data_IF_755276946936
#
_entry.id   IF_755276946936
#
_cell.length_a   1.000
_cell.length_b   1.000
_cell.length_c   1.000
_cell.angle_alpha   90.00
_cell.angle_beta   90.00
_cell.angle_gamma   90.00
#
_symmetry.space_group_name_H-M   'P 1'
#
loop_
_entity.id
_entity.type
_entity.pdbx_description
1 polymer ?
#
# COMPACT_ATOMS: atom_id res chain seq x y z
N UNK A 1 -9.63 1.20 -5.98
CA UNK A 1 -9.37 2.34 -6.67
C UNK A 1 -8.67 1.96 -8.03
N UNK A 2 -9.02 2.49 -9.26
CA UNK A 2 -8.59 2.54 -10.17
C UNK A 2 -7.08 2.89 -10.62
N UNK A 3 -6.47 2.59 -11.47
CA UNK A 3 -4.64 3.39 -11.63
C UNK A 3 -4.98 4.83 -11.51
N UNK A 4 -5.85 5.25 -12.75
CA UNK A 4 -6.19 7.11 -12.37
C UNK A 4 -6.38 7.71 -10.95
N UNK A 5 -7.08 7.10 -10.04
CA UNK A 5 -7.19 7.25 -8.62
C UNK A 5 -5.85 7.51 -7.89
N UNK A 6 -4.95 6.13 -7.74
CA UNK A 6 -3.66 6.17 -7.07
C UNK A 6 -2.37 7.01 -8.09
N UNK A 7 -2.69 7.05 -8.98
CA UNK A 7 -1.84 8.46 -9.61
C UNK A 7 -2.44 9.42 -9.00
N UNK A 8 -3.46 9.89 -9.33
CA UNK A 8 -3.86 11.29 -8.27
C UNK A 8 -3.43 11.38 -7.20
N UNK A 9 -3.41 10.16 -6.06
CA UNK A 9 -2.59 10.13 -4.90
C UNK A 9 -1.44 10.24 -4.44
N UNK A 10 -1.03 9.54 -5.62
CA UNK A 10 0.39 9.56 -5.59
C UNK A 10 0.85 10.92 -6.11
N UNK A 11 0.45 11.91 -6.91
CA UNK A 11 0.94 13.17 -7.37
C UNK A 11 0.37 13.84 -6.45
N UNK A 12 -0.29 13.86 -5.50
CA UNK A 12 -0.77 14.83 -4.41
C UNK A 12 0.37 14.22 -3.20
N UNK A 13 0.89 13.19 -3.24
CA UNK A 13 1.36 12.80 -1.57
C UNK A 13 3.26 13.20 -2.29
N UNK A 14 3.17 12.74 -3.15
CA UNK A 14 4.85 12.93 -3.55
C UNK A 14 5.18 13.33 -4.82
N UNK A 15 4.56 14.08 -5.56
CA UNK A 15 4.72 14.40 -7.23
C UNK A 15 5.46 15.52 -7.00
N UNK A 16 5.90 16.30 -5.93
CA UNK A 16 6.85 17.56 -5.87
C UNK A 16 8.25 16.76 -6.22
N UNK A 17 8.93 15.85 -5.62
CA UNK A 17 9.69 14.85 -5.66
C UNK A 17 9.79 13.74 -6.47
N UNK A 18 8.97 13.39 -6.87
CA UNK A 18 8.72 12.52 -7.89
C UNK A 18 8.47 12.70 -9.81
N UNK A 19 9.49 12.08 -10.51
CA UNK A 19 8.36 12.48 -11.99
C UNK A 19 7.00 11.95 -12.13
N UNK A 20 6.50 11.94 -13.02
CA UNK A 20 5.05 11.73 -13.08
C UNK A 20 5.17 10.44 -13.93
N UNK A 21 6.11 9.91 -14.63
CA UNK A 21 6.24 8.43 -15.55
C UNK A 21 6.48 7.56 -14.06
N UNK A 22 7.55 8.17 -13.08
CA UNK A 22 7.75 7.23 -12.16
C UNK A 22 6.21 7.01 -11.25
N UNK A 23 5.73 7.87 -11.31
CA UNK A 23 4.63 8.29 -10.37
C UNK A 23 3.39 7.00 -11.31
N UNK A 24 3.19 6.98 -12.43
CA UNK A 24 2.57 6.23 -13.46
C UNK A 24 2.30 4.74 -12.77
N UNK A 25 4.05 4.55 -13.35
CA UNK A 25 4.40 2.84 -13.34
C UNK A 25 4.01 2.40 -11.67
N UNK A 26 4.34 2.93 -10.61
CA UNK A 26 3.93 2.72 -9.22
C UNK A 26 2.82 2.58 -9.29
N UNK A 27 1.49 3.62 -9.75
CA UNK A 27 -0.24 3.42 -9.89
C UNK A 27 -0.20 1.89 -10.39
N UNK A 28 0.32 2.01 -11.36
CA UNK A 28 -0.41 0.43 -12.10
C UNK A 28 0.03 -0.75 -11.31
N UNK A 29 1.72 -0.45 -10.51
CA UNK A 29 2.06 -1.65 -9.79
C UNK A 29 1.28 -1.53 -8.43
N UNK A 30 1.33 -0.80 -7.82
CA UNK A 30 -0.25 -0.50 -6.78
C UNK A 30 -1.82 -1.12 -7.06
N UNK A 31 -1.70 -0.77 -8.09
CA UNK A 31 -3.27 -1.40 -8.46
C UNK A 31 -3.29 -2.82 -8.69
N UNK A 32 -2.22 -3.48 -9.65
CA UNK A 32 -2.12 -5.09 -9.57
C UNK A 32 -1.84 -5.72 -8.16
N UNK A 33 -1.07 -5.04 -7.27
CA UNK A 33 -1.03 -5.54 -5.90
C UNK A 33 -2.31 -5.76 -5.11
N UNK A 34 -2.90 -4.49 -5.52
CA UNK A 34 -4.55 -4.42 -4.84
C UNK A 34 -5.59 -5.39 -5.52
N UNK A 35 -5.32 -5.68 -6.67
CA UNK A 35 -6.30 -6.87 -7.19
C UNK A 35 -5.71 -8.08 -6.59
N UNK A 36 -4.30 -8.31 -6.58
CA UNK A 36 -3.75 -9.93 -6.25
C UNK A 36 -4.62 -9.96 -4.03
N UNK A 37 -4.14 -8.83 -3.84
CA UNK A 37 -4.60 -8.44 -2.04
C UNK A 37 -5.91 -9.22 -2.05
N UNK A 38 -6.87 -8.70 -3.14
CA UNK A 38 -8.20 -8.79 -2.77
C UNK A 38 -8.68 -10.52 -2.84
N UNK A 39 -7.95 -10.83 -4.40
CA UNK A 39 -7.82 -12.03 -4.98
C UNK A 39 -7.56 -13.46 -3.74
N UNK A 40 -6.71 -13.03 -3.27
CA UNK A 40 -6.02 -14.00 -2.13
C UNK A 40 -6.53 -13.64 -0.63
N UNK A 41 -7.86 -13.04 -0.70
CA UNK A 41 -7.86 -12.35 0.79
C UNK A 41 -7.32 -12.00 1.77
N UNK A 42 -5.98 -11.30 1.57
CA UNK A 42 -5.11 -10.99 1.75
C UNK A 42 -5.07 -9.67 2.97
N UNK A 43 -4.49 -9.73 3.79
CA UNK A 43 -4.07 -7.40 4.44
C UNK A 43 -2.83 -7.47 4.61
N UNK A 44 -2.26 -6.54 4.12
CA UNK A 44 -1.03 -6.24 3.64
C UNK A 44 -1.19 -4.78 4.77
N UNK A 45 0.23 -4.98 5.79
CA UNK A 45 0.83 -4.09 7.31
C UNK A 45 1.64 -3.56 6.56
N UNK A 46 1.82 -1.80 6.47
CA UNK A 46 2.88 -1.30 6.06
C UNK A 46 3.45 -0.44 7.96
N UNK A 47 4.71 -0.45 7.83
CA UNK A 47 5.10 0.35 8.72
C UNK A 47 5.64 1.57 8.56
N UNK A 48 5.81 2.40 9.26
CA UNK A 48 6.16 3.90 9.05
C UNK A 48 6.81 4.31 8.14
N UNK A 49 8.19 3.27 8.10
CA UNK A 49 9.49 3.76 7.21
C UNK A 49 9.47 3.00 5.89
N UNK A 50 8.35 2.34 5.15
CA UNK A 50 7.98 2.12 4.10
C UNK A 50 8.50 3.23 2.88
N UNK A 51 8.62 2.24 2.03
CA UNK A 51 9.30 3.96 0.78
C UNK A 51 7.60 4.37 0.64
N UNK A 52 7.95 5.53 0.17
CA UNK A 52 6.46 6.21 0.29
C UNK A 52 5.49 5.70 -0.84
N UNK A 53 5.64 5.73 -2.09
CA UNK A 53 4.65 5.17 -3.04
C UNK A 53 3.92 3.70 -2.08
N UNK A 54 4.01 3.07 -2.03
CA UNK A 54 4.34 2.06 -1.53
C UNK A 54 3.10 2.34 0.03
N UNK A 55 3.70 2.94 0.64
CA UNK A 55 2.95 3.67 2.40
C UNK A 55 1.51 3.93 1.86
N UNK A 56 1.45 4.82 0.49
CA UNK A 56 0.29 5.79 0.20
C UNK A 56 -0.57 5.04 -0.81
N UNK A 57 -0.54 3.37 -0.59
CA UNK A 57 -1.51 3.21 -2.18
C UNK A 57 -1.60 1.33 -1.54
N UNK A 58 -0.91 1.13 -1.00
CA UNK A 58 -1.26 -0.97 -0.92
C UNK A 58 -1.43 -0.88 0.40
N UNK A 59 -0.51 -0.48 1.94
CA UNK A 59 -1.38 -1.06 3.25
C UNK A 59 -2.79 -0.64 3.16
N UNK A 60 -3.70 -2.06 3.91
CA UNK A 60 -4.48 -1.26 4.58
C UNK A 60 -4.50 -0.99 5.67
N UNK A 61 -3.43 -1.37 6.66
CA UNK A 61 -3.25 -0.63 7.57
C UNK A 61 -1.88 -0.36 7.96
N UNK A 62 -1.30 1.08 8.44
CA UNK A 62 -0.15 1.24 8.33
C UNK A 62 0.10 1.96 9.79
N UNK A 63 1.10 1.61 10.53
CA UNK A 63 1.60 1.42 11.84
C UNK A 63 3.17 1.31 12.88
N UNK A 64 3.17 1.37 14.04
CA UNK A 64 4.39 0.62 14.58
C UNK A 64 4.24 -0.40 15.09
N UNK A 65 5.75 -1.16 15.16
CA UNK A 65 5.51 -2.61 15.52
C UNK A 65 4.30 -3.45 16.44
N UNK A 66 4.13 -2.33 17.31
CA UNK A 66 3.32 -3.26 18.62
C UNK A 66 1.17 -2.73 17.94
N UNK A 67 1.56 -1.96 17.07
CA UNK A 67 0.10 -1.72 16.61
C UNK A 67 -0.19 -2.69 15.74
N UNK A 68 0.74 -2.71 14.56
CA UNK A 68 0.91 -3.99 13.26
C UNK A 68 0.82 -5.08 13.96
N UNK A 69 1.44 -5.29 14.93
CA UNK A 69 1.21 -6.85 15.39
C UNK A 69 -0.33 -7.04 16.51
N UNK A 70 -0.83 -6.76 16.99
CA UNK A 70 -2.90 -5.82 17.27
C UNK A 70 -3.31 -6.78 16.31
N UNK A 71 -2.74 -5.98 15.15
CA UNK A 71 -3.70 -5.86 13.69
C UNK A 71 -3.52 -7.33 12.99
N UNK A 72 -1.96 -7.81 12.82
CA UNK A 72 -2.14 -8.80 12.62
C UNK A 72 -2.94 -10.42 13.53
N UNK A 73 -2.62 -9.78 14.91
CA UNK A 73 -3.33 -11.14 15.72
C UNK A 73 -5.27 -10.95 15.64
N UNK A 74 -5.29 -10.06 15.21
CA UNK A 74 -6.89 -9.73 15.05
C UNK A 74 -7.65 -9.95 13.71
N UNK A 75 -6.89 -10.25 12.84
CA UNK A 75 -7.19 -10.76 11.33
C UNK A 75 -7.96 -11.88 10.99
N UNK A 76 -8.71 -11.78 10.56
CA UNK A 76 -9.84 -12.88 9.84
C UNK A 76 -9.37 -13.23 8.38
N UNK A 77 -8.16 -12.42 7.52
CA UNK A 77 -7.37 -12.79 6.53
C UNK A 77 -6.75 -13.66 6.39
N UNK A 78 -6.86 -14.64 5.54
CA UNK A 78 -6.18 -15.94 4.93
C UNK A 78 -4.66 -15.74 4.97
N UNK A 79 -4.04 -14.49 4.53
CA UNK A 79 -2.92 -13.78 4.20
C UNK A 79 -2.37 -12.82 4.91
N UNK A 80 -1.25 -12.82 5.37
CA UNK A 80 -0.79 -11.50 6.13
C UNK A 80 0.64 -11.10 4.62
N UNK A 81 0.50 -9.72 4.36
CA UNK A 81 2.25 -9.32 3.88
C UNK A 81 2.13 -7.81 4.74
N UNK A 82 3.46 -8.79 5.40
CA UNK A 82 3.95 -7.79 6.05
C UNK A 82 5.26 -7.15 5.64
N UNK A 83 4.83 -5.21 5.17
CA UNK A 83 6.07 -4.75 5.25
C UNK A 83 6.40 -4.28 5.97
N UNK A 84 7.51 -4.22 6.26
CA UNK A 84 8.50 -3.93 7.28
C UNK A 84 8.94 -4.88 8.55
#
# INVERSE_FOLDING_TARGET
>A
MTVDEIYEELVAKIGEYTPAFELRVQAELAWEVNQLKRQRNAVILGHNYMEPALFHTVPDFVGDSLDLSRKAAATDKDVIVFCG
#
